data_IF_103385271944
#
_entry.id   IF_103385271944
#
_cell.length_a   1.000
_cell.length_b   1.000
_cell.length_c   1.000
_cell.angle_alpha   90.00
_cell.angle_beta   90.00
_cell.angle_gamma   90.00
#
_symmetry.space_group_name_H-M   'P 1'
#
loop_
_entity.id
_entity.type
_entity.pdbx_description
1 polymer ?
#
# COMPACT_ATOMS: atom_id res chain seq x y z
N UNK A 1 29.38 -58.62 -62.88
CA UNK A 1 30.78 -58.17 -61.74
C UNK A 1 30.46 -56.64 -61.26
N UNK A 2 30.46 -56.69 -59.86
CA UNK A 2 30.85 -55.95 -58.88
C UNK A 2 30.10 -54.98 -58.84
N UNK A 3 29.00 -55.07 -57.70
CA UNK A 3 28.76 -54.42 -56.81
C UNK A 3 29.89 -53.60 -55.61
N UNK A 4 29.05 -52.43 -55.73
CA UNK A 4 29.53 -51.52 -54.19
C UNK A 4 28.84 -51.02 -53.44
N UNK A 5 28.43 -51.78 -52.24
CA UNK A 5 27.47 -51.22 -51.21
C UNK A 5 28.16 -49.82 -50.84
N UNK A 6 26.96 -48.98 -50.63
CA UNK A 6 26.67 -47.73 -50.63
C UNK A 6 25.92 -47.94 -48.79
N UNK A 7 27.11 -47.39 -47.74
CA UNK A 7 26.51 -47.68 -46.19
C UNK A 7 26.32 -45.86 -46.10
N UNK A 8 24.77 -45.94 -45.88
CA UNK A 8 24.17 -44.80 -45.28
C UNK A 8 24.34 -44.78 -43.91
N UNK A 9 25.69 -44.03 -43.38
CA UNK A 9 25.53 -43.74 -42.04
C UNK A 9 24.66 -41.95 -41.42
N UNK A 10 23.92 -43.29 -40.77
CA UNK A 10 22.29 -42.36 -40.22
C UNK A 10 23.80 -41.60 -38.94
N UNK A 11 23.26 -40.16 -39.25
CA UNK A 11 23.91 -39.33 -37.86
C UNK A 11 22.67 -39.18 -36.72
N UNK A 12 22.93 -39.51 -35.43
CA UNK A 12 21.94 -39.17 -34.57
C UNK A 12 21.38 -37.80 -34.57
N UNK A 13 20.23 -37.49 -34.48
CA UNK A 13 19.97 -36.02 -34.56
C UNK A 13 19.86 -36.38 -32.67
N UNK A 14 20.43 -34.87 -32.65
CA UNK A 14 20.47 -34.90 -30.80
C UNK A 14 19.55 -34.39 -30.78
N UNK A 15 18.55 -34.73 -30.28
CA UNK A 15 17.15 -33.51 -29.71
C UNK A 15 17.46 -32.72 -28.34
N UNK A 16 18.01 -31.60 -29.17
CA UNK A 16 18.54 -30.71 -27.99
C UNK A 16 17.19 -30.09 -27.55
N UNK A 17 16.69 -30.67 -25.94
CA UNK A 17 16.27 -30.48 -25.05
C UNK A 17 16.38 -28.95 -24.56
N UNK A 18 15.44 -27.42 -25.00
CA UNK A 18 15.29 -26.58 -24.49
C UNK A 18 14.70 -26.88 -23.10
N UNK A 19 15.39 -26.99 -21.98
CA UNK A 19 14.83 -26.48 -20.94
C UNK A 19 14.42 -24.92 -21.07
N UNK A 20 13.10 -24.98 -20.78
CA UNK A 20 13.26 -23.64 -20.61
C UNK A 20 13.13 -23.63 -18.82
N UNK A 21 13.73 -22.13 -18.36
CA UNK A 21 13.80 -22.36 -17.45
C UNK A 21 12.33 -21.38 -17.03
N UNK A 22 11.82 -22.53 -16.28
CA UNK A 22 10.67 -21.67 -15.26
C UNK A 22 11.58 -21.15 -14.27
N UNK A 23 11.55 -19.72 -14.71
CA UNK A 23 11.84 -18.95 -13.83
C UNK A 23 10.89 -19.02 -12.72
N UNK A 24 11.60 -19.52 -11.30
CA UNK A 24 9.94 -19.71 -10.38
C UNK A 24 9.78 -18.23 -10.57
N UNK A 25 8.53 -17.90 -10.47
CA UNK A 25 8.09 -16.21 -10.00
C UNK A 25 8.26 -15.80 -8.68
N UNK A 26 9.23 -15.39 -8.58
CA UNK A 26 9.24 -14.93 -7.15
C UNK A 26 7.83 -14.20 -6.31
N UNK A 27 7.28 -14.91 -5.51
CA UNK A 27 5.68 -14.54 -5.33
C UNK A 27 6.35 -13.51 -4.21
N UNK A 28 5.00 -12.99 -3.90
CA UNK A 28 4.88 -11.60 -3.11
C UNK A 28 6.02 -11.81 -1.54
N UNK A 29 6.99 -11.09 -1.26
CA UNK A 29 8.32 -11.03 -0.45
C UNK A 29 7.19 -11.19 0.68
N UNK A 30 8.16 -11.89 2.14
CA UNK A 30 7.74 -12.66 3.00
C UNK A 30 9.30 -11.78 4.10
N UNK A 31 8.48 -11.72 5.06
CA UNK A 31 9.73 -11.08 6.23
C UNK A 31 11.24 -12.30 6.61
N UNK A 32 12.23 -11.68 5.92
CA UNK A 32 13.64 -12.92 6.64
C UNK A 32 14.17 -12.92 7.69
N UNK A 33 14.14 -11.30 8.25
CA UNK A 33 14.49 -10.47 9.59
C UNK A 33 13.32 -10.80 10.25
N UNK A 34 13.66 -11.73 11.99
CA UNK A 34 12.79 -12.02 13.25
C UNK A 34 13.00 -10.10 13.38
N UNK A 35 11.49 -10.32 13.87
CA UNK A 35 11.30 -8.79 14.42
C UNK A 35 11.66 -8.59 15.67
N UNK A 36 12.56 -7.33 16.42
CA UNK A 36 13.45 -7.45 17.89
C UNK A 36 12.96 -6.92 18.76
N UNK A 37 11.52 -6.36 19.01
CA UNK A 37 10.89 -5.97 19.89
C UNK A 37 9.39 -6.41 19.99
N UNK A 38 9.07 -6.48 20.76
CA UNK A 38 7.54 -6.85 21.30
C UNK A 38 6.70 -6.03 20.75
N UNK A 39 5.90 -6.68 19.89
CA UNK A 39 4.66 -6.04 19.12
C UNK A 39 4.11 -6.31 19.89
N UNK A 40 2.86 -4.85 20.00
CA UNK A 40 1.80 -5.26 21.41
C UNK A 40 0.84 -5.65 20.65
N UNK A 41 0.05 -6.33 21.55
CA UNK A 41 -1.01 -7.36 21.26
C UNK A 41 -2.33 -6.07 20.36
N UNK A 42 -2.77 -6.49 19.09
CA UNK A 42 -3.78 -6.17 18.66
C UNK A 42 -3.46 -5.07 17.73
N UNK A 43 -1.71 -5.22 17.45
CA UNK A 43 -1.32 -4.40 16.07
C UNK A 43 -2.08 -4.71 14.67
N UNK A 44 -2.01 -3.42 14.01
CA UNK A 44 -2.61 -3.17 13.11
C UNK A 44 -1.51 -3.11 11.90
N UNK A 45 -1.48 -3.67 10.86
CA UNK A 45 -0.75 -3.28 9.27
C UNK A 45 -2.08 -2.28 8.50
N UNK A 46 -1.78 -1.13 9.22
CA UNK A 46 -2.43 0.08 8.25
C UNK A 46 -2.72 0.42 6.84
N UNK A 47 -1.71 -0.49 6.00
CA UNK A 47 -1.46 -0.71 4.37
C UNK A 47 -1.02 -1.35 3.88
N UNK A 48 -2.17 -2.71 3.58
CA UNK A 48 -1.97 -3.71 2.58
C UNK A 48 -2.58 -3.73 1.57
N UNK A 49 -2.06 -4.73 0.50
CA UNK A 49 -2.58 -4.96 -1.32
C UNK A 49 -2.97 -6.00 -1.36
N UNK A 50 -3.97 -6.77 -1.80
CA UNK A 50 -4.33 -8.25 -2.22
C UNK A 50 -4.36 -8.13 -4.00
N UNK A 51 -3.97 -8.55 -4.34
CA UNK A 51 -3.67 -9.13 -6.30
C UNK A 51 -4.18 -10.50 -6.35
N UNK A 52 -5.67 -10.68 -6.36
CA UNK A 52 -6.74 -12.27 -6.70
C UNK A 52 -6.34 -12.32 -7.89
N UNK A 53 -6.73 -14.01 -8.26
CA UNK A 53 -6.56 -14.73 -8.97
C UNK A 53 -7.37 -13.48 -10.57
N UNK A 54 -7.20 -12.94 -11.33
CA UNK A 54 -7.48 -12.29 -12.83
C UNK A 54 -8.55 -12.83 -13.21
N UNK A 55 -8.35 -14.09 -13.37
CA UNK A 55 -9.87 -14.45 -13.61
C UNK A 55 -11.09 -14.56 -13.23
N UNK A 56 -11.05 -14.35 -11.58
CA UNK A 56 -11.91 -13.85 -10.62
C UNK A 56 -12.27 -12.53 -10.44
N UNK A 57 -10.81 -11.99 -10.13
CA UNK A 57 -10.97 -10.14 -10.37
C UNK A 57 -10.01 -9.79 -11.37
N UNK A 58 -11.35 -9.42 -12.15
CA UNK A 58 -9.95 -8.86 -13.00
C UNK A 58 -9.71 -7.35 -13.26
N UNK A 59 -8.63 -7.09 -13.97
CA UNK A 59 -8.00 -5.37 -13.54
C UNK A 59 -8.72 -4.71 -14.39
N UNK A 60 -8.88 -3.47 -14.24
CA UNK A 60 -9.62 -2.19 -15.09
C UNK A 60 -8.48 -1.78 -16.05
N UNK A 61 -9.10 -2.06 -17.87
CA UNK A 61 -8.40 -1.38 -18.46
C UNK A 61 -7.58 -0.53 -18.74
N UNK A 62 -7.88 0.85 -17.81
CA UNK A 62 -7.02 1.79 -17.85
C UNK A 62 -6.13 1.53 -16.34
N UNK A 63 -5.49 0.79 -16.17
CA UNK A 63 -4.15 0.34 -14.88
C UNK A 63 -3.31 1.15 -15.60
N UNK A 64 -2.91 1.73 -15.11
CA UNK A 64 -1.41 2.15 -14.74
C UNK A 64 0.01 0.90 -14.76
N UNK A 65 -0.32 0.08 -14.48
CA UNK A 65 0.58 -1.53 -14.36
C UNK A 65 -0.20 -2.92 -14.63
N UNK A 66 0.49 -4.01 -13.82
CA UNK A 66 -0.36 -5.18 -14.09
C UNK A 66 0.70 -6.02 -13.16
N UNK A 67 0.52 -5.87 -11.84
CA UNK A 67 1.04 -6.60 -10.75
C UNK A 67 1.10 -8.15 -10.73
N UNK A 68 1.93 -8.93 -10.33
CA UNK A 68 1.98 -10.38 -10.06
C UNK A 68 0.69 -10.44 -8.88
N UNK A 69 0.55 -11.68 -8.87
CA UNK A 69 -0.35 -12.39 -7.41
C UNK A 69 -0.21 -11.89 -6.66
N UNK A 70 -0.77 -11.52 -5.21
CA UNK A 70 -0.09 -11.59 -4.13
C UNK A 70 -1.39 -11.72 -2.86
N UNK A 71 -1.31 -13.54 -2.42
CA UNK A 71 -2.79 -13.75 -2.24
C UNK A 71 -3.03 -13.08 -0.51
N UNK A 72 -4.25 -13.74 0.01
CA UNK A 72 -4.92 -13.80 1.44
C UNK A 72 -3.58 -14.56 2.38
N UNK A 73 -3.28 -15.43 2.00
CA UNK A 73 -2.61 -16.74 2.76
C UNK A 73 -1.42 -15.98 2.81
N UNK A 74 -0.73 -15.27 1.75
CA UNK A 74 0.56 -14.67 1.59
C UNK A 74 0.57 -13.39 2.83
N UNK A 75 -0.59 -12.97 2.79
CA UNK A 75 -0.49 -11.91 3.41
C UNK A 75 -0.76 -12.04 5.02
N UNK A 76 -1.43 -13.45 5.43
CA UNK A 76 -1.77 -14.19 6.71
C UNK A 76 0.02 -14.71 6.80
N UNK A 77 0.54 -15.05 6.07
CA UNK A 77 1.86 -15.77 6.86
C UNK A 77 2.90 -14.34 6.74
N UNK A 78 2.94 -13.19 6.37
CA UNK A 78 3.40 -11.58 6.54
C UNK A 78 3.18 -11.70 7.99
N UNK A 79 1.68 -11.60 8.35
CA UNK A 79 0.88 -11.06 9.41
C UNK A 79 1.50 -11.78 10.60
N UNK A 80 1.82 -12.92 10.51
CA UNK A 80 2.55 -14.01 11.76
C UNK A 80 3.72 -13.78 11.95
N UNK A 81 4.66 -13.59 10.84
CA UNK A 81 5.54 -13.44 11.03
C UNK A 81 6.23 -11.85 11.36
N UNK A 82 5.31 -10.89 11.21
CA UNK A 82 5.67 -9.81 11.72
C UNK A 82 4.96 -9.00 13.11
N UNK A 83 3.88 -10.63 13.45
CA UNK A 83 3.27 -10.45 15.10
C UNK A 83 1.98 -9.49 14.92
N UNK A 84 1.50 -9.18 13.89
CA UNK A 84 0.17 -7.94 13.42
C UNK A 84 -0.96 -8.90 13.72
N UNK A 85 -2.18 -8.52 14.15
CA UNK A 85 -3.26 -9.13 14.28
C UNK A 85 -4.57 -8.67 13.49
N UNK A 86 -4.18 -7.04 13.22
CA UNK A 86 -5.30 -6.56 12.58
C UNK A 86 -4.39 -6.40 11.21
N UNK A 87 -5.68 -6.01 10.24
CA UNK A 87 -4.98 -5.46 8.77
C UNK A 87 -5.99 -4.19 8.53
N UNK A 88 -5.19 -3.48 7.21
CA UNK A 88 -6.34 -2.26 6.50
C UNK A 88 -6.01 -2.31 5.12
N UNK A 89 -6.79 -2.94 4.20
CA UNK A 89 -6.74 -3.72 2.40
C UNK A 89 -6.76 -2.56 1.93
N UNK A 90 -6.20 -1.96 1.73
CA UNK A 90 -6.35 -0.63 0.76
C UNK A 90 -6.58 -1.13 -0.51
N UNK A 91 -8.13 -0.51 -1.35
CA UNK A 91 -8.03 -0.51 -2.60
C UNK A 91 -6.77 -0.03 -3.92
N UNK A 92 -5.99 -1.33 -4.53
CA UNK A 92 -5.16 -1.24 -5.42
C UNK A 92 -5.94 -0.33 -6.75
N UNK A 93 -4.77 0.72 -7.72
CA UNK A 93 -5.39 1.59 -8.55
C UNK A 93 -6.00 0.29 -9.52
N UNK A 94 -4.97 -0.87 -9.77
CA UNK A 94 -5.15 -2.01 -10.81
C UNK A 94 -6.46 -2.36 -11.01
N UNK A 95 -7.69 -2.52 -9.98
CA UNK A 95 -9.01 -2.64 -9.58
C UNK A 95 -10.34 -1.60 -10.35
N UNK A 96 -9.59 -0.37 -9.97
CA UNK A 96 -10.58 0.70 -10.32
C UNK A 96 -11.14 0.85 -9.01
N UNK A 97 -12.69 1.29 -9.07
CA UNK A 97 -13.81 1.37 -8.57
C UNK A 97 -14.51 -0.18 -8.11
N UNK A 98 -13.81 -1.30 -9.06
CA UNK A 98 -14.49 -3.03 -8.41
C UNK A 98 -13.55 -2.96 -7.33
N UNK A 99 -14.31 -3.13 -6.15
CA UNK A 99 -13.82 -3.29 -4.54
C UNK A 99 -13.83 -4.70 -4.83
N UNK A 100 -14.44 -5.71 -5.02
CA UNK A 100 -14.77 -7.09 -5.12
C UNK A 100 -13.66 -7.82 -4.54
N UNK A 101 -12.38 -7.53 -4.91
CA UNK A 101 -11.16 -8.30 -4.42
C UNK A 101 -10.30 -7.93 -2.64
N UNK A 102 -11.19 -6.28 -2.63
CA UNK A 102 -10.14 -6.15 -1.19
C UNK A 102 -11.48 -6.78 -0.37
N UNK A 103 -12.71 -6.29 -0.46
CA UNK A 103 -14.37 -6.81 0.37
C UNK A 103 -13.99 -8.57 -0.19
N UNK A 104 -13.55 -9.07 -0.43
CA UNK A 104 -12.93 -11.18 -0.44
C UNK A 104 -12.08 -11.18 0.47
N UNK A 105 -11.19 -10.70 0.64
CA UNK A 105 -10.13 -10.66 1.38
C UNK A 105 -10.42 -10.10 2.54
N UNK A 106 -11.55 -9.02 2.87
CA UNK A 106 -11.66 -8.71 4.33
C UNK A 106 -12.53 -10.09 5.09
N UNK A 107 -13.91 -10.56 4.28
CA UNK A 107 -14.18 -11.69 4.45
C UNK A 107 -13.42 -12.69 5.09
N UNK A 108 -12.52 -13.03 4.28
CA UNK A 108 -11.49 -14.14 4.46
C UNK A 108 -10.69 -14.12 5.75
N UNK A 109 -10.44 -12.63 5.83
CA UNK A 109 -9.43 -12.50 7.16
C UNK A 109 -10.55 -12.32 8.25
N UNK A 110 -11.35 -11.54 8.53
CA UNK A 110 -12.82 -11.74 9.45
C UNK A 110 -12.38 -10.86 10.05
N UNK A 111 -12.77 -10.82 11.13
CA UNK A 111 -12.97 -9.75 12.30
C UNK A 111 -11.82 -8.43 12.42
N UNK A 112 -10.76 -9.17 12.46
CA UNK A 112 -9.59 -8.35 12.68
C UNK A 112 -8.89 -7.65 10.98
N UNK A 113 -10.01 -7.74 10.13
CA UNK A 113 -9.66 -7.03 8.44
C UNK A 113 -10.59 -5.54 8.48
N UNK A 114 -10.24 -4.70 8.16
CA UNK A 114 -10.78 -3.54 7.08
C UNK A 114 -10.54 -3.00 5.90
N UNK A 115 -11.14 -2.49 5.38
CA UNK A 115 -10.69 -1.71 3.87
C UNK A 115 -11.04 -0.64 3.79
N UNK A 116 -10.56 0.00 2.23
CA UNK A 116 -10.62 1.21 1.62
C UNK A 116 -10.63 0.86 0.24
N UNK A 117 -11.90 1.49 0.19
CA UNK A 117 -12.09 1.69 -1.07
C UNK A 117 -12.13 2.63 -2.13
N UNK A 118 -11.80 2.24 -3.54
CA UNK A 118 -12.18 3.17 -4.26
C UNK A 118 -13.73 3.75 -5.06
N UNK A 119 -14.23 4.73 -5.32
CA UNK A 119 -15.68 5.40 -5.46
C UNK A 119 -15.36 5.73 -6.66
N UNK A 120 -16.79 5.79 -7.26
CA UNK A 120 -16.72 7.34 -8.30
C UNK A 120 -18.22 7.63 -8.14
N UNK A 121 -18.83 8.90 -8.85
CA UNK A 121 -19.83 9.38 -8.56
C UNK A 121 -20.62 8.24 -9.01
N UNK A 122 -20.79 7.13 -10.01
CA UNK A 122 -22.03 6.59 -9.82
C UNK A 122 -22.39 5.51 -8.99
N UNK A 123 -21.23 5.75 -8.17
CA UNK A 123 -21.63 4.14 -6.99
C UNK A 123 -22.61 4.62 -5.94
N UNK A 124 -23.69 3.86 -5.97
CA UNK A 124 -25.05 3.87 -5.61
C UNK A 124 -24.32 4.25 -3.85
N UNK A 125 -25.59 4.49 -3.27
CA UNK A 125 -25.48 4.48 -1.68
C UNK A 125 -25.42 2.94 -1.05
N UNK A 126 -26.80 2.54 -1.79
CA UNK A 126 -26.59 1.01 -1.28
C UNK A 126 -25.45 0.15 -1.25
N UNK A 127 -24.68 0.32 -2.38
CA UNK A 127 -23.20 -0.17 -2.54
C UNK A 127 -22.32 0.20 -1.43
N UNK A 128 -22.55 1.40 -1.11
CA UNK A 128 -21.65 1.90 -0.29
C UNK A 128 -21.98 1.59 1.42
N UNK A 129 -23.80 1.25 1.63
CA UNK A 129 -23.98 0.64 2.96
C UNK A 129 -23.75 -0.61 2.69
N UNK A 130 -23.58 -1.21 1.90
CA UNK A 130 -22.86 -3.28 1.79
C UNK A 130 -21.43 -2.93 2.42
N UNK A 131 -20.41 -2.10 1.77
CA UNK A 131 -19.33 -2.37 1.70
C UNK A 131 -19.05 -1.59 3.22
N UNK A 132 -19.81 -0.71 3.67
CA UNK A 132 -19.67 -0.77 5.32
C UNK A 132 -20.05 -1.67 6.28
N UNK A 133 -21.06 -2.32 6.06
CA UNK A 133 -21.08 -3.67 6.51
C UNK A 133 -20.11 -4.46 6.45
N UNK A 134 -19.60 -4.74 4.95
CA UNK A 134 -18.13 -5.70 4.79
C UNK A 134 -17.17 -5.08 5.20
N UNK A 135 -16.94 -3.84 6.09
CA UNK A 135 -15.84 -3.60 6.96
C UNK A 135 -15.11 -2.01 6.10
N UNK A 136 -15.72 -1.64 5.14
CA UNK A 136 -14.81 -0.47 4.25
C UNK A 136 -15.54 0.28 5.34
N UNK A 137 -14.07 1.14 5.89
CA UNK A 137 -13.90 2.32 6.44
C UNK A 137 -13.39 3.64 6.05
N UNK A 138 -13.27 3.85 4.84
CA UNK A 138 -12.65 5.01 4.22
C UNK A 138 -12.67 4.95 2.80
N UNK A 139 -12.45 6.11 2.01
CA UNK A 139 -12.07 5.96 0.96
C UNK A 139 -11.25 6.59 -0.26
N UNK A 140 -10.18 6.22 -0.96
CA UNK A 140 -8.64 6.37 -1.64
C UNK A 140 -8.86 7.26 -2.51
N UNK A 141 -8.37 8.26 -2.51
CA UNK A 141 -7.98 9.03 -3.64
C UNK A 141 -6.45 9.06 -3.97
N UNK A 142 -6.05 8.62 -5.52
CA UNK A 142 -5.01 8.20 -5.66
C UNK A 142 -4.49 8.87 -6.79
N UNK A 143 -3.69 10.11 -6.54
CA UNK A 143 -3.47 10.75 -7.69
C UNK A 143 -1.71 10.46 -7.91
N UNK A 144 -1.03 10.11 -6.69
CA UNK A 144 0.32 9.71 -7.30
C UNK A 144 0.62 8.69 -7.88
N UNK A 145 0.12 7.79 -7.68
CA UNK A 145 0.23 6.82 -8.83
C UNK A 145 -0.07 7.08 -10.42
N UNK A 146 -1.05 8.41 -10.85
CA UNK A 146 -1.00 8.31 -12.23
C UNK A 146 -0.49 9.94 -12.26
N UNK A 147 0.88 9.98 -11.49
CA UNK A 147 1.60 11.57 -11.48
C UNK A 147 0.95 12.36 -11.36
N UNK A 148 -0.11 12.47 -10.91
CA UNK A 148 -1.05 13.77 -10.87
C UNK A 148 -0.88 14.94 -10.07
N UNK A 149 -0.38 15.92 -10.31
CA UNK A 149 0.73 16.68 -9.34
C UNK A 149 -0.81 18.15 -9.40
N UNK A 150 -1.54 18.03 -10.13
CA UNK A 150 -2.63 19.10 -10.00
C UNK A 150 -3.12 19.47 -9.01
N UNK A 151 -3.39 20.72 -7.96
CA UNK A 151 -4.15 20.49 -6.95
C UNK A 151 -5.55 20.92 -6.87
N UNK A 152 -5.88 21.26 -8.42
CA UNK A 152 -7.36 21.46 -8.50
C UNK A 152 -7.99 20.38 -8.74
N UNK A 153 -7.25 19.25 -9.66
CA UNK A 153 -8.19 17.68 -9.27
C UNK A 153 -8.19 17.29 -8.32
N UNK A 154 -6.91 17.32 -7.00
CA UNK A 154 -6.80 17.20 -5.93
C UNK A 154 -8.03 17.65 -5.05
N UNK A 155 -8.52 19.16 -5.17
CA UNK A 155 -9.53 19.55 -4.56
C UNK A 155 -11.17 18.89 -4.80
N UNK A 156 -11.08 18.88 -6.21
CA UNK A 156 -12.69 18.54 -6.98
C UNK A 156 -13.10 17.24 -6.17
N UNK A 157 -11.90 16.23 -6.11
CA UNK A 157 -11.78 14.88 -5.92
C UNK A 157 -12.32 14.83 -4.48
N UNK A 158 -11.44 15.76 -3.34
CA UNK A 158 -11.92 15.35 -2.01
C UNK A 158 -12.93 16.14 -1.88
N UNK A 159 -13.85 16.85 -2.49
CA UNK A 159 -15.33 17.80 -2.01
C UNK A 159 -15.87 16.69 -2.37
N UNK A 160 -15.70 16.10 -3.30
CA UNK A 160 -17.21 14.82 -4.02
C UNK A 160 -16.63 13.92 -2.94
N UNK A 161 -15.42 13.24 -2.64
CA UNK A 161 -15.04 12.19 -1.57
C UNK A 161 -16.11 12.22 -0.47
N UNK A 162 -15.61 13.67 0.36
CA UNK A 162 -16.05 15.10 1.13
C UNK A 162 -17.95 14.32 1.42
N UNK A 163 -18.36 14.86 0.38
CA UNK A 163 -19.58 14.67 0.36
C UNK A 163 -20.55 13.34 0.07
N UNK A 164 -19.10 12.40 -0.56
CA UNK A 164 -20.02 11.16 -0.26
C UNK A 164 -19.81 10.42 0.69
N UNK A 165 -18.94 10.39 1.48
CA UNK A 165 -18.91 9.53 2.98
C UNK A 165 -19.27 10.22 4.44
N UNK A 166 -20.03 11.51 4.09
CA UNK A 166 -19.84 12.33 5.09
C UNK A 166 -21.05 11.86 6.13
N UNK A 167 -21.95 11.09 6.07
CA UNK A 167 -22.51 10.30 6.67
C UNK A 167 -22.50 9.26 7.44
N UNK A 168 -21.06 8.59 6.82
CA UNK A 168 -20.33 7.22 7.49
C UNK A 168 -19.43 7.43 8.79
N UNK A 169 -18.65 6.58 9.23
CA UNK A 169 -18.08 6.77 9.76
C UNK A 169 -16.01 6.68 9.46
N UNK A 170 -16.44 7.15 8.13
CA UNK A 170 -15.28 6.88 7.18
C UNK A 170 -14.59 8.07 7.15
N UNK A 171 -13.30 7.81 6.50
CA UNK A 171 -12.56 9.01 6.49
C UNK A 171 -12.01 9.14 4.82
N UNK A 172 -10.92 9.74 3.82
CA UNK A 172 -10.79 10.66 3.25
C UNK A 172 -8.89 9.97 3.25
N UNK A 173 -8.57 8.67 2.54
CA UNK A 173 -7.28 8.67 2.45
C UNK A 173 -6.67 9.02 1.08
N UNK A 174 -5.67 9.32 1.19
CA UNK A 174 -4.96 10.40 -0.48
C UNK A 174 -3.12 10.05 -0.72
N UNK A 175 -3.00 9.52 -1.26
CA UNK A 175 -1.86 8.85 -2.15
C UNK A 175 -1.47 10.20 -3.05
N UNK A 176 -0.81 10.54 -2.30
CA UNK A 176 -0.08 12.28 -3.35
C UNK A 176 1.25 12.79 -3.00
N UNK A 177 1.48 13.86 -3.03
CA UNK A 177 2.69 14.97 -2.83
C UNK A 177 2.35 16.12 -2.28
N UNK A 178 3.79 16.47 -1.14
CA UNK A 178 3.62 17.24 -0.62
C UNK A 178 2.91 18.83 -0.96
N UNK A 179 3.73 19.23 -1.89
CA UNK A 179 3.18 19.89 -3.02
C UNK A 179 1.73 20.81 -3.25
N UNK A 180 0.62 18.94 -3.35
CA UNK A 180 -0.73 19.27 -3.57
C UNK A 180 -1.15 19.08 -2.19
N UNK A 181 -0.66 18.75 -0.77
CA UNK A 181 -0.81 19.04 0.28
C UNK A 181 -1.08 20.24 1.08
N UNK A 182 0.19 21.37 0.41
CA UNK A 182 0.79 22.40 0.76
C UNK A 182 -0.69 23.25 0.06
N UNK A 183 -0.67 22.53 -0.93
CA UNK A 183 -2.01 23.46 -1.69
C UNK A 183 -3.43 23.67 -1.25
N UNK A 184 -3.38 22.47 -0.69
CA UNK A 184 -4.93 22.15 0.07
C UNK A 184 -5.22 22.13 1.71
N UNK A 185 -3.84 22.67 2.16
CA UNK A 185 -3.69 22.85 3.56
C UNK A 185 -5.49 23.51 3.89
N UNK A 186 -5.75 24.41 3.65
CA UNK A 186 -7.06 25.09 4.23
C UNK A 186 -8.27 23.92 3.58
N UNK A 187 -8.44 23.40 2.61
CA UNK A 187 -9.82 22.63 2.73
C UNK A 187 -9.80 21.13 3.77
N UNK A 188 -8.10 20.51 3.35
CA UNK A 188 -7.98 19.91 4.52
C UNK A 188 -8.19 20.15 6.49
N UNK A 189 -7.87 21.45 6.34
CA UNK A 189 -7.85 21.66 8.09
C UNK A 189 -9.43 21.39 8.18
N UNK A 190 -10.23 22.60 6.99
CA UNK A 190 -11.79 22.55 7.81
C UNK A 190 -12.47 21.10 7.35
N UNK A 191 -12.23 20.17 6.85
CA UNK A 191 -12.48 18.88 6.76
C UNK A 191 -13.18 18.47 7.64
N UNK A 192 -14.60 17.97 7.42
CA UNK A 192 -15.75 17.09 8.60
C UNK A 192 -15.22 15.99 8.92
N UNK A 193 -14.64 15.21 7.63
CA UNK A 193 -14.19 13.83 7.94
C UNK A 193 -12.45 13.87 8.22
N UNK A 194 -11.91 12.59 9.21
CA UNK A 194 -10.39 12.21 8.89
C UNK A 194 -10.28 12.36 7.88
N UNK A 195 -8.87 12.71 7.58
CA UNK A 195 -7.79 12.41 5.98
C UNK A 195 -6.26 11.88 6.76
N UNK A 196 -6.35 11.17 5.93
CA UNK A 196 -5.42 10.05 6.26
C UNK A 196 -4.50 10.85 4.77
N UNK A 197 -3.01 10.83 5.20
CA UNK A 197 -2.05 10.64 4.24
C UNK A 197 -1.18 9.49 4.11
N UNK A 198 -0.85 8.43 2.89
CA UNK A 198 -0.18 7.58 2.55
C UNK A 198 1.23 8.16 2.96
N UNK A 199 1.92 7.33 2.66
CA UNK A 199 3.92 6.89 2.52
C UNK A 199 4.22 8.31 3.12
N UNK A 200 4.47 8.92 4.17
CA UNK A 200 5.02 10.00 4.78
C UNK A 200 4.61 11.20 4.40
N UNK A 201 3.15 11.05 3.53
CA UNK A 201 2.55 12.11 2.90
C UNK A 201 3.62 12.82 1.55
N UNK A 202 3.75 11.40 1.03
CA UNK A 202 4.89 12.00 -0.26
C UNK A 202 6.37 12.78 -0.43
N UNK A 203 6.98 12.75 1.01
CA UNK A 203 7.82 13.74 1.59
C UNK A 203 9.16 12.32 1.39
N UNK A 204 10.37 12.93 0.90
CA UNK A 204 11.41 12.64 0.45
C UNK A 204 12.36 12.44 1.31
N UNK A 205 13.41 11.49 1.85
CA UNK A 205 14.45 11.41 2.59
C UNK A 205 15.55 12.73 2.29
N UNK A 206 15.61 12.67 1.25
CA UNK A 206 16.97 13.74 0.86
C UNK A 206 16.23 15.16 0.73
N UNK A 207 15.25 15.11 0.74
CA UNK A 207 14.36 17.23 1.67
C UNK A 207 14.85 16.91 2.87
N UNK A 208 14.75 15.81 3.49
CA UNK A 208 14.99 16.09 5.26
C UNK A 208 13.40 16.61 5.53
N UNK A 209 13.83 17.09 6.82
CA UNK A 209 12.59 17.66 7.52
C UNK A 209 12.19 19.17 7.54
N UNK A 210 13.04 19.55 6.57
CA UNK A 210 12.86 21.06 5.85
C UNK A 210 12.50 21.09 4.40
N UNK A 211 12.22 20.10 3.98
CA UNK A 211 11.72 20.30 2.87
C UNK A 211 10.74 20.81 2.56
N UNK A 212 10.45 21.84 1.46
CA UNK A 212 9.10 22.37 0.96
C UNK A 212 7.63 22.15 1.55
N UNK A 213 6.76 21.83 2.09
CA UNK A 213 5.20 21.70 2.17
C UNK A 213 5.24 20.57 2.89
N UNK A 214 6.36 20.17 3.84
CA UNK A 214 6.38 19.28 5.40
C UNK A 214 5.98 19.64 6.49
N UNK A 215 6.48 20.96 6.84
CA UNK A 215 5.53 22.15 7.71
C UNK A 215 4.40 21.82 7.65
N UNK A 216 3.85 22.40 6.70
CA UNK A 216 2.43 22.25 6.56
C UNK A 216 1.68 20.70 6.29
N UNK A 217 3.00 19.84 6.34
CA UNK A 217 1.88 18.56 6.97
C UNK A 217 2.02 18.12 8.52
N UNK A 218 3.25 18.61 8.82
CA UNK A 218 3.15 18.69 10.46
C UNK A 218 2.18 19.78 10.89
N UNK A 219 2.03 20.86 10.64
CA UNK A 219 0.81 21.45 11.12
C UNK A 219 -0.57 20.80 10.90
N UNK A 220 -1.02 20.17 9.85
CA UNK A 220 -2.04 19.38 9.68
C UNK A 220 -1.94 18.01 10.87
N UNK A 221 -1.08 17.93 11.41
CA UNK A 221 -0.71 16.26 12.34
C UNK A 221 -0.47 17.08 13.63
N UNK A 222 -0.20 18.08 13.78
CA UNK A 222 -0.09 18.71 14.78
C UNK A 222 -1.89 19.29 15.66
N UNK A 223 -2.27 19.90 14.27
CA UNK A 223 -3.88 20.27 15.02
C UNK A 223 -4.78 19.37 14.67
N UNK A 224 -4.76 17.87 14.78
CA UNK A 224 -5.28 16.73 14.72
C UNK A 224 -6.05 16.48 13.36
N UNK A 225 -5.49 17.50 12.58
CA UNK A 225 -6.73 17.33 11.13
C UNK A 225 -6.20 16.09 10.11
N UNK A 226 -5.03 15.53 10.43
CA UNK A 226 -4.49 14.56 9.36
C UNK A 226 -3.65 13.54 10.08
N UNK A 227 -4.18 12.45 9.78
CA UNK A 227 -2.97 11.11 10.12
C UNK A 227 -2.11 11.09 8.98
N UNK A 228 -1.01 10.50 9.44
CA UNK A 228 0.22 10.15 8.29
C UNK A 228 0.32 8.66 8.66
N UNK A 229 0.61 8.10 7.35
CA UNK A 229 1.38 6.42 7.37
C UNK A 229 2.79 6.55 7.61
N UNK A 230 3.10 6.14 8.49
CA UNK A 230 4.93 6.15 8.06
C UNK A 230 4.34 4.78 7.73
N UNK A 231 4.91 4.11 6.35
CA UNK A 231 4.82 3.01 5.66
C UNK A 231 5.60 3.45 4.57
N UNK A 232 5.82 2.14 3.86
CA UNK A 232 6.81 2.46 2.24
C UNK A 232 7.86 2.92 2.49
N UNK A 233 8.70 2.94 3.06
CA UNK A 233 9.88 4.26 3.32
C UNK A 233 11.05 4.24 1.99
N UNK A 234 10.61 2.86 1.27
CA UNK A 234 11.33 2.77 0.03
C UNK A 234 10.70 4.00 -1.19
N UNK A 235 9.45 4.13 -1.15
CA UNK A 235 8.82 4.75 -1.81
C UNK A 235 9.64 6.64 -1.99
N UNK A 236 9.87 7.06 -0.58
CA UNK A 236 10.85 8.10 0.06
C UNK A 236 12.34 7.87 0.07
N UNK A 237 12.56 6.95 -0.09
CA UNK A 237 14.55 7.02 0.24
C UNK A 237 14.84 5.78 -0.71
N UNK A 238 16.16 5.95 -1.40
CA UNK A 238 17.14 4.83 -1.92
C UNK A 238 18.10 4.01 -1.04
N UNK A 239 18.30 4.64 0.20
CA UNK A 239 18.63 3.48 1.32
C UNK A 239 18.34 2.51 1.21
N UNK A 240 18.03 1.94 0.66
CA UNK A 240 18.05 0.08 1.03
C UNK A 240 19.15 -0.72 1.58
N UNK A 241 19.04 -1.17 2.32
CA UNK A 241 17.50 -2.55 2.60
C UNK A 241 16.98 -1.26 3.78
N UNK A 242 17.43 -0.79 4.56
CA UNK A 242 16.76 -0.12 6.04
C UNK A 242 15.94 0.73 5.82
N UNK A 243 16.34 1.84 4.96
CA UNK A 243 15.64 3.27 5.03
C UNK A 243 15.81 3.98 6.35
N UNK A 244 16.46 3.91 6.94
CA UNK A 244 17.28 4.48 7.99
C UNK A 244 17.01 5.84 7.66
N UNK A 245 17.53 6.67 6.91
CA UNK A 245 17.47 8.59 6.26
C UNK A 245 16.40 8.79 6.20
N UNK A 246 14.91 7.65 6.47
CA UNK A 246 13.31 8.32 6.74
C UNK A 246 13.26 8.53 8.28
N UNK A 247 14.32 8.03 9.02
CA UNK A 247 14.21 8.10 10.41
C UNK A 247 13.68 9.87 10.77
N UNK A 248 14.44 11.03 11.11
CA UNK A 248 14.08 12.09 10.64
C UNK A 248 12.82 12.52 10.39
N UNK A 249 12.41 12.11 9.21
CA UNK A 249 10.91 12.40 8.91
C UNK A 249 9.75 11.58 9.76
N UNK A 250 10.38 10.33 10.10
CA UNK A 250 9.19 9.57 11.14
C UNK A 250 9.19 10.05 12.23
N UNK A 251 10.46 10.62 12.86
CA UNK A 251 10.92 11.75 14.26
C UNK A 251 9.65 12.75 14.31
N UNK A 252 10.12 13.18 13.30
CA UNK A 252 9.49 14.66 13.37
C UNK A 252 7.71 14.49 13.27
N UNK A 253 7.36 13.37 12.49
CA UNK A 253 5.43 13.31 12.37
C UNK A 253 5.40 12.79 13.69
N UNK A 254 5.91 12.12 14.24
CA UNK A 254 5.65 11.25 15.47
C UNK A 254 5.50 12.44 16.72
N UNK A 255 6.85 13.05 16.68
CA UNK A 255 7.04 14.52 17.72
C UNK A 255 5.61 15.72 17.43
N UNK A 256 5.24 15.27 15.95
CA UNK A 256 4.00 16.74 16.23
C UNK A 256 2.80 16.38 16.94
N UNK A 257 2.52 15.10 16.58
CA UNK A 257 1.33 14.20 17.36
C UNK A 257 1.28 13.24 16.77
N UNK A 258 1.93 12.05 18.18
CA UNK A 258 1.85 10.72 17.97
C UNK A 258 0.58 9.94 17.83
N UNK A 259 -0.80 10.77 18.03
CA UNK A 259 -2.13 10.28 18.47
C UNK A 259 -2.51 10.22 16.60
N UNK A 260 -1.87 10.57 15.98
CA UNK A 260 -2.38 10.80 14.62
C UNK A 260 -1.14 10.16 13.05
N UNK A 261 -0.55 9.57 14.21
CA UNK A 261 0.71 8.49 12.92
C UNK A 261 -0.13 7.28 13.08
N UNK A 262 0.28 6.43 11.84
CA UNK A 262 -0.30 4.79 11.54
C UNK A 262 0.98 4.23 10.95
N UNK A 263 0.72 3.28 10.85
CA UNK A 263 1.99 2.46 10.57
C UNK A 263 1.40 1.10 9.42
N UNK A 264 2.28 1.01 8.02
CA UNK A 264 1.66 -0.53 7.25
C UNK A 264 3.10 -0.75 6.57
N UNK A 265 2.97 -1.61 6.19
CA UNK A 265 4.01 -2.16 5.31
C UNK A 265 3.80 -1.48 3.92
N UNK A 266 2.77 -1.95 2.91
CA UNK A 266 2.91 -1.54 2.12
C UNK A 266 2.49 -2.49 1.23
N UNK A 267 2.32 -4.05 1.69
CA UNK A 267 2.98 -4.83 1.37
C UNK A 267 1.82 -5.06 -0.14
N UNK A 268 1.99 -6.02 -0.74
CA UNK A 268 2.82 -6.80 -1.35
C UNK A 268 4.08 -5.91 -2.13
N UNK A 269 4.23 -5.03 -2.09
CA UNK A 269 5.27 -3.88 -2.50
C UNK A 269 4.79 -3.45 -3.88
N UNK A 270 3.93 -3.24 -4.63
CA UNK A 270 3.21 -2.99 -5.81
C UNK A 270 4.30 -1.78 -6.63
N UNK A 271 5.17 -1.48 -7.52
CA UNK A 271 5.46 -0.80 -8.05
C UNK A 271 5.85 -1.26 -9.88
N UNK A 272 5.36 0.46 -10.39
CA UNK A 272 5.30 0.63 -12.06
C UNK A 272 6.83 0.43 -12.72
N UNK A 273 7.09 -0.46 -13.72
CA UNK A 273 8.56 -0.64 -14.01
C UNK A 273 9.02 0.50 -15.53
N UNK A 274 9.40 1.42 -15.22
CA UNK A 274 9.49 2.76 -16.45
C UNK A 274 9.91 1.68 -18.04
N UNK A 275 9.24 2.28 -18.64
CA UNK A 275 9.30 1.72 -19.96
C UNK A 275 8.74 0.61 -20.62
N UNK A 276 7.94 -0.31 -19.29
CA UNK A 276 6.73 -1.15 -19.39
C UNK A 276 5.63 -1.07 -19.86
N UNK A 277 4.88 -1.59 -20.79
CA UNK A 277 3.28 -1.51 -20.91
C UNK A 277 2.87 -1.93 -19.96
N UNK A 278 1.39 -1.26 -19.64
CA UNK A 278 0.57 -1.14 -18.34
C UNK A 278 -0.04 -3.06 -18.49
N UNK A 279 -0.10 -3.75 -19.54
CA UNK A 279 -0.68 -4.86 -19.57
C UNK A 279 0.48 -5.98 -19.33
N UNK A 280 2.23 -5.23 -18.95
CA UNK A 280 3.01 -6.33 -18.67
C UNK A 280 3.02 -6.76 -17.50
N UNK A 281 3.49 -7.80 -16.95
CA UNK A 281 3.37 -7.98 -15.49
C UNK A 281 4.59 -7.23 -14.99
N UNK A 282 4.73 -6.18 -13.91
CA UNK A 282 5.42 -5.76 -13.49
C UNK A 282 5.60 -6.45 -11.98
N UNK A 283 7.14 -6.64 -11.81
CA UNK A 283 7.34 -7.81 -10.48
C UNK A 283 7.15 -6.77 -9.39
N UNK A 284 7.04 -7.28 -8.32
CA UNK A 284 6.75 -7.09 -7.05
C UNK A 284 8.26 -6.45 -6.05
N UNK A 285 7.78 -5.72 -5.50
CA UNK A 285 9.95 -5.18 -4.92
C UNK A 285 9.93 -6.80 -3.49
N UNK A 286 11.16 -6.77 -3.34
CA UNK A 286 11.58 -7.22 -2.54
C UNK A 286 11.50 -7.14 -1.40
N UNK A 287 11.03 -6.47 -0.88
CA UNK A 287 11.55 -5.61 0.80
C UNK A 287 11.06 -6.69 2.17
N UNK A 288 12.57 -6.95 2.54
CA UNK A 288 11.86 -7.19 4.09
C UNK A 288 11.29 -6.80 5.06
N UNK A 289 10.09 -6.63 5.07
CA UNK A 289 9.31 -6.01 6.58
C UNK A 289 9.59 -6.61 7.79
N UNK A 290 10.41 -7.48 8.23
CA UNK A 290 10.77 -7.74 9.52
C UNK A 290 11.52 -6.69 9.76
N UNK A 291 12.68 -6.64 8.95
CA UNK A 291 13.63 -5.27 8.74
C UNK A 291 13.23 -4.22 8.69
N UNK A 292 11.97 -3.91 8.15
CA UNK A 292 11.52 -2.54 7.84
C UNK A 292 10.45 -2.09 9.39
N UNK A 293 9.87 -2.87 9.69
CA UNK A 293 9.56 -2.74 11.40
C UNK A 293 10.43 -2.78 12.08
N UNK A 294 11.90 -3.77 11.95
CA UNK A 294 12.42 -3.25 13.45
C UNK A 294 12.83 -1.93 13.04
N UNK A 295 13.46 -1.08 11.86
CA UNK A 295 13.71 0.42 11.63
C UNK A 295 12.83 1.72 12.12
N UNK A 296 11.34 0.91 11.89
CA UNK A 296 9.99 1.89 12.31
C UNK A 296 10.23 1.61 13.96
N UNK A 297 10.62 0.56 14.55
CA UNK A 297 10.48 0.54 16.05
C UNK A 297 11.39 0.82 16.54
N UNK A 298 12.77 1.53 15.87
CA UNK A 298 13.70 2.61 16.51
C UNK A 298 13.30 4.07 16.62
N UNK A 299 12.65 4.13 15.82
CA UNK A 299 12.10 5.56 15.57
C UNK A 299 11.01 6.00 16.68
N UNK A 300 10.04 5.40 17.28
CA UNK A 300 9.25 5.26 18.43
C UNK A 300 9.87 4.71 19.55
N UNK A 301 9.34 5.38 20.55
CA UNK A 301 9.39 4.71 22.12
C UNK A 301 8.33 3.41 22.58
N UNK A 302 8.38 2.41 23.07
CA UNK A 302 7.68 1.27 23.28
C UNK A 302 6.10 2.25 23.50
N UNK A 303 5.80 3.27 24.30
CA UNK A 303 4.66 4.09 24.32
C UNK A 303 3.94 4.32 23.16
N UNK A 304 4.72 5.00 22.34
CA UNK A 304 4.48 5.37 21.07
C UNK A 304 3.89 4.28 20.14
N UNK A 305 5.05 3.07 20.20
CA UNK A 305 4.52 1.93 18.86
C UNK A 305 3.53 1.08 19.33
N UNK A 306 2.99 1.88 20.61
CA UNK A 306 1.54 0.76 21.31
C UNK A 306 0.81 1.87 19.98
N UNK A 307 0.87 3.47 20.47
CA UNK A 307 -0.27 4.31 20.14
C UNK A 307 -0.37 3.88 18.41
N UNK A 308 0.53 3.91 17.97
CA UNK A 308 1.06 3.74 16.65
C UNK A 308 -0.16 2.57 15.91
N UNK A 309 0.49 1.42 16.43
CA UNK A 309 0.33 0.46 16.46
C UNK A 309 -1.29 -0.02 16.31
N UNK A 310 -1.78 0.02 18.00
CA UNK A 310 -2.85 -0.37 18.10
C UNK A 310 -4.15 0.56 18.46
N UNK A 311 -3.78 1.99 19.44
CA UNK A 311 -4.52 2.98 19.43
C UNK A 311 -5.44 3.71 18.46
N UNK A 312 -3.80 4.21 17.72
CA UNK A 312 -4.84 5.02 16.70
C UNK A 312 -5.31 4.42 15.39
N UNK A 313 -5.39 3.14 15.15
CA UNK A 313 -5.99 2.26 14.01
C UNK A 313 -7.13 1.75 15.09
N UNK A 314 -7.33 1.62 15.93
CA UNK A 314 -8.84 1.41 16.56
C UNK A 314 -9.22 2.13 16.77
N UNK A 315 -9.20 3.81 16.83
CA UNK A 315 -9.82 4.85 16.57
C UNK A 315 -10.33 5.10 15.80
N UNK A 316 -9.49 4.82 14.55
CA UNK A 316 -9.85 5.26 13.32
C UNK A 316 -10.52 4.55 12.07
N UNK A 317 -10.36 2.90 12.43
CA UNK A 317 -11.14 2.51 11.46
C UNK A 317 -12.26 1.38 12.32
N UNK A 318 -12.29 1.52 13.65
CA UNK A 318 -13.36 0.70 14.61
C UNK A 318 -13.08 -0.24 14.55
N UNK A 319 -11.96 -0.82 14.92
CA UNK A 319 -11.74 -2.71 15.87
C UNK A 319 -12.07 -2.42 17.26
#
# INVERSE_FOLDING_TARGET
MLSRREVLMMAPLSAAALRQSTRSRAGAAQPSTPVTFEVPAGACDCHTHVFGDPGRFPFTPNRTYTPESASVDEMRALHRALHTTRVVIVQPSVYGTDNACTVDAIKQLGPGARGIAVIDDQTPDTKLDEMDRDGIRGIRINLATAGQTDPELGRRRFDAAVTRIGRRKWHVQMYTQLSVIEAMQKQIAASPVPVVFDHFGGAQAAGGPTQRGFDVLLDLVRSGRAYVKVSAPYRGSTAAPDFADMGPLAKALIAANVRRILWGTDWPHPDTTPGRASTEISPLRQIDDGRVLNQFGSWASPSERKSILVDNPRELYGF
#
